data_IF_894605225806
#
_entry.id   IF_894605225806
#
_cell.length_a   1.000
_cell.length_b   1.000
_cell.length_c   1.000
_cell.angle_alpha   90.00
_cell.angle_beta   90.00
_cell.angle_gamma   90.00
#
_symmetry.space_group_name_H-M   'P 1'
#
loop_
_entity.id
_entity.type
_entity.pdbx_description
1 polymer ?
#
# COMPACT_ATOMS: atom_id res chain seq x y z
N UNK A 1 10.52 9.77 15.01
CA UNK A 1 9.26 9.39 14.61
C UNK A 1 8.85 10.20 13.55
N UNK A 2 8.38 10.31 12.45
CA UNK A 2 7.84 10.92 11.49
C UNK A 2 6.47 11.08 11.64
N UNK A 3 5.73 12.36 11.95
CA UNK A 3 4.65 11.83 11.90
C UNK A 3 4.00 12.37 10.35
N UNK A 4 2.33 12.17 10.47
CA UNK A 4 1.25 12.56 9.13
C UNK A 4 1.16 13.61 9.05
N UNK A 5 1.12 14.50 9.07
CA UNK A 5 1.18 16.01 9.46
C UNK A 5 2.43 16.12 8.64
N UNK A 6 3.66 16.04 9.26
CA UNK A 6 4.51 16.07 8.53
C UNK A 6 5.13 15.92 7.20
N UNK A 7 4.86 14.33 7.66
CA UNK A 7 5.23 13.67 6.15
C UNK A 7 4.56 14.26 4.68
N UNK A 8 3.09 14.32 5.22
CA UNK A 8 2.38 14.54 4.04
C UNK A 8 2.58 15.56 3.65
N UNK A 9 3.08 16.99 4.29
CA UNK A 9 3.80 18.21 4.31
C UNK A 9 4.80 18.24 3.31
N UNK A 10 6.12 16.72 4.06
CA UNK A 10 7.09 17.42 3.34
C UNK A 10 6.88 16.56 1.57
N UNK A 11 6.07 15.64 1.66
CA UNK A 11 5.71 14.87 0.39
C UNK A 11 5.20 15.95 -1.08
N UNK A 12 4.51 16.85 -0.22
CA UNK A 12 3.32 17.58 -0.84
C UNK A 12 4.25 18.98 -1.32
N UNK A 13 5.53 19.17 -0.96
CA UNK A 13 6.43 20.16 -1.19
C UNK A 13 5.84 21.74 -0.54
N UNK A 14 5.06 21.13 0.74
CA UNK A 14 4.62 22.33 1.38
C UNK A 14 5.38 22.79 2.69
N UNK A 15 5.81 24.54 2.88
CA UNK A 15 5.59 24.63 4.08
C UNK A 15 5.44 24.80 5.36
N UNK A 16 6.19 25.10 6.27
CA UNK A 16 5.31 25.36 7.45
C UNK A 16 4.25 26.40 7.20
N UNK A 17 4.90 27.67 6.93
CA UNK A 17 4.12 28.64 6.27
C UNK A 17 3.17 28.93 5.47
N UNK A 18 3.09 27.82 4.90
CA UNK A 18 2.22 27.46 3.28
C UNK A 18 1.31 27.11 4.14
N UNK A 19 1.30 25.65 5.01
CA UNK A 19 0.54 25.55 5.65
C UNK A 19 -0.64 25.85 6.83
N UNK A 20 0.51 26.62 7.64
CA UNK A 20 -0.46 27.95 8.30
C UNK A 20 -1.74 28.91 7.54
N UNK A 21 -0.63 29.45 6.62
CA UNK A 21 -1.41 29.95 5.72
C UNK A 21 -2.73 29.69 5.26
N UNK A 22 -2.51 28.43 4.96
CA UNK A 22 -4.12 27.67 4.17
C UNK A 22 -5.23 27.39 5.44
N UNK A 23 -4.61 27.07 6.48
CA UNK A 23 -4.92 26.60 7.98
C UNK A 23 -6.08 28.48 8.83
N UNK A 24 -5.14 29.50 7.83
CA UNK A 24 -5.54 30.76 8.82
C UNK A 24 -5.08 30.63 10.58
N UNK A 25 -4.28 30.20 10.25
CA UNK A 25 -3.14 29.95 11.52
C UNK A 25 -1.66 30.36 11.68
N UNK A 26 -0.96 30.44 13.16
CA UNK A 26 0.27 30.68 12.99
C UNK A 26 1.10 29.77 12.32
N UNK A 27 2.35 29.84 11.76
CA UNK A 27 3.13 29.00 11.73
C UNK A 27 3.28 28.33 13.06
N UNK A 28 3.75 28.67 14.16
CA UNK A 28 3.86 28.28 15.73
C UNK A 28 2.47 27.22 15.87
N UNK A 29 1.10 27.69 15.71
CA UNK A 29 0.22 26.48 15.51
C UNK A 29 0.54 25.53 15.02
N UNK A 30 1.12 25.55 13.47
CA UNK A 30 1.48 24.54 13.05
C UNK A 30 2.68 23.78 13.68
N UNK A 31 3.61 23.98 14.44
CA UNK A 31 4.85 23.30 15.37
C UNK A 31 4.10 22.69 15.92
N UNK A 32 2.78 23.11 17.02
CA UNK A 32 2.20 22.95 17.84
C UNK A 32 1.83 21.52 17.57
N UNK A 33 1.04 21.52 16.50
CA UNK A 33 -0.06 20.02 15.88
C UNK A 33 1.08 19.77 15.50
N UNK A 34 2.07 19.41 14.98
CA UNK A 34 2.88 18.51 14.54
C UNK A 34 3.79 18.02 16.28
N UNK A 35 4.00 18.52 16.82
CA UNK A 35 4.45 18.04 18.38
C UNK A 35 3.19 17.12 18.95
N UNK A 36 2.21 18.29 18.80
CA UNK A 36 1.07 17.07 19.66
C UNK A 36 0.27 16.02 18.95
N UNK A 37 0.58 15.55 17.51
CA UNK A 37 0.70 14.58 16.83
C UNK A 37 1.42 13.44 17.01
N UNK A 38 2.84 13.81 17.58
CA UNK A 38 4.17 13.19 17.82
C UNK A 38 3.86 12.47 19.19
N UNK A 39 3.08 13.43 20.16
CA UNK A 39 3.09 13.24 20.84
C UNK A 39 1.65 12.06 21.30
N UNK A 40 1.09 11.94 20.23
CA UNK A 40 -0.29 11.04 20.62
C UNK A 40 -1.62 11.74 21.37
N UNK A 41 -1.09 13.12 21.36
CA UNK A 41 -2.50 14.03 22.13
C UNK A 41 -3.19 14.96 21.24
N UNK A 42 -2.95 14.80 19.71
CA UNK A 42 -3.47 15.49 18.63
C UNK A 42 -4.86 15.17 18.66
N UNK A 43 -6.18 16.55 18.90
CA UNK A 43 -7.36 15.88 18.12
C UNK A 43 -7.51 15.12 16.91
N UNK A 44 -8.55 14.46 16.38
CA UNK A 44 -8.55 13.94 15.54
C UNK A 44 -9.37 14.91 14.31
N UNK A 45 -9.89 15.87 15.23
CA UNK A 45 -10.09 17.13 14.07
C UNK A 45 -9.21 17.69 13.38
N UNK A 46 -8.49 18.21 14.53
CA UNK A 46 -7.42 18.83 13.93
C UNK A 46 -6.54 18.08 12.94
N UNK A 47 -5.97 16.83 13.51
CA UNK A 47 -5.36 16.19 12.33
C UNK A 47 -5.92 15.73 11.19
N UNK A 48 -7.47 16.04 10.66
CA UNK A 48 -8.08 15.65 9.34
C UNK A 48 -8.10 16.99 9.15
N UNK A 49 -8.57 18.14 9.67
CA UNK A 49 -8.44 19.32 9.10
C UNK A 49 -7.17 20.14 8.51
N UNK A 50 -5.96 19.68 9.34
CA UNK A 50 -4.49 19.92 8.60
C UNK A 50 -4.40 18.96 7.48
N UNK A 51 -4.25 17.66 7.43
CA UNK A 51 -4.38 16.80 6.32
C UNK A 51 -5.33 17.49 5.11
N UNK A 52 -5.84 17.83 5.41
CA UNK A 52 -7.32 18.44 3.89
C UNK A 52 -6.99 19.77 3.49
N UNK A 53 -6.47 20.48 4.06
CA UNK A 53 -5.74 21.94 3.68
C UNK A 53 -4.04 21.30 3.06
N UNK A 54 -3.64 20.37 3.02
CA UNK A 54 -2.91 19.37 2.06
C UNK A 54 -3.21 19.21 0.85
N UNK A 55 -4.49 18.95 0.42
CA UNK A 55 -5.27 17.94 -0.06
C UNK A 55 -5.54 16.28 0.06
N UNK A 56 -5.12 15.90 1.33
CA UNK A 56 -5.20 14.50 1.83
C UNK A 56 -6.21 13.88 2.78
N UNK A 57 -6.58 13.13 2.52
CA UNK A 57 -7.76 12.67 3.66
C UNK A 57 -7.04 11.38 4.72
N UNK A 58 -8.29 11.84 6.31
CA UNK A 58 -7.83 10.91 7.03
C UNK A 58 -8.70 9.69 7.04
N UNK A 59 -8.41 8.63 6.72
CA UNK A 59 -8.61 7.46 7.52
C UNK A 59 -8.26 6.71 8.38
N UNK A 60 -9.59 6.51 9.24
CA UNK A 60 -9.20 6.27 10.74
C UNK A 60 -10.08 4.54 11.16
N UNK A 61 -8.99 3.42 10.95
CA UNK A 61 -9.73 1.94 11.62
C UNK A 61 -9.22 1.72 12.65
N UNK A 62 -10.48 1.09 13.51
CA UNK A 62 -10.54 0.77 14.69
C UNK A 62 -10.34 -1.05 14.44
N UNK A 63 -9.40 -1.59 15.35
CA UNK A 63 -9.00 -3.06 15.05
C UNK A 63 -7.81 -3.51 16.34
N UNK A 64 -8.44 -4.96 16.60
CA UNK A 64 -6.75 -5.16 17.54
C UNK A 64 -5.82 -5.80 16.61
N UNK A 65 -4.51 -5.02 16.60
CA UNK A 65 -3.48 -5.33 15.57
C UNK A 65 -2.97 -7.00 17.03
N UNK A 66 -3.10 -7.75 15.98
CA UNK A 66 -2.46 -9.11 15.88
C UNK A 66 -1.17 -8.95 14.83
N UNK A 67 0.03 -10.70 15.45
CA UNK A 67 0.54 -10.41 14.20
C UNK A 67 0.65 -10.53 12.84
N UNK A 68 -0.52 -11.10 12.31
CA UNK A 68 -1.03 -10.91 11.15
C UNK A 68 -1.10 -9.46 10.85
N UNK A 69 -1.28 -8.63 11.11
CA UNK A 69 -2.08 -7.26 11.17
C UNK A 69 -1.26 -6.97 10.00
N UNK A 70 0.09 -7.18 10.46
CA UNK A 70 1.40 -6.40 8.90
C UNK A 70 1.39 -6.70 8.02
N UNK A 71 0.51 -7.57 7.54
CA UNK A 71 0.52 -8.85 6.28
C UNK A 71 -1.28 -8.24 5.85
N UNK A 72 -2.28 -7.38 6.77
CA UNK A 72 -2.88 -7.12 5.89
C UNK A 72 -3.10 -6.43 4.81
N UNK A 73 -3.91 -6.30 4.30
CA UNK A 73 -3.67 -5.54 2.72
C UNK A 73 -3.53 -4.01 2.62
N UNK A 74 -4.07 -3.30 3.22
CA UNK A 74 -4.37 -2.24 3.69
C UNK A 74 -2.68 -1.57 4.18
N UNK A 75 -1.72 -2.61 5.26
CA UNK A 75 -0.44 -2.54 5.42
C UNK A 75 0.95 -2.42 4.25
N UNK A 76 0.18 -3.68 4.22
CA UNK A 76 0.86 -3.74 2.33
C UNK A 76 1.25 -3.20 1.57
N UNK A 77 0.03 -2.70 1.05
CA UNK A 77 -0.28 -1.62 0.34
C UNK A 77 0.20 -0.43 0.58
N UNK A 78 0.32 0.23 1.77
CA UNK A 78 1.14 1.45 2.06
C UNK A 78 2.36 1.50 2.18
N UNK A 79 3.05 0.14 2.71
CA UNK A 79 4.29 -0.33 2.69
C UNK A 79 5.19 -0.18 1.30
N UNK A 80 3.83 -0.82 0.43
CA UNK A 80 4.44 -0.51 -1.00
C UNK A 80 4.30 0.63 -1.76
N UNK A 81 3.17 1.51 -1.16
CA UNK A 81 3.47 2.37 -1.87
C UNK A 81 3.91 3.75 -1.84
N UNK A 82 4.63 3.61 -0.35
CA UNK A 82 6.25 4.40 0.25
C UNK A 82 7.22 3.93 -0.55
N UNK A 83 7.55 2.56 -0.64
CA UNK A 83 8.38 2.20 -1.11
C UNK A 83 8.56 2.72 -2.63
N UNK A 84 7.74 2.74 -3.75
CA UNK A 84 7.10 3.02 -4.96
C UNK A 84 7.59 4.23 -5.59
N UNK A 85 6.94 5.08 -4.24
CA UNK A 85 7.39 6.50 -4.42
C UNK A 85 8.74 6.96 -4.33
N UNK A 86 9.40 6.02 -3.23
CA UNK A 86 11.34 6.45 -2.43
C UNK A 86 12.25 6.37 -3.45
N UNK A 87 11.87 5.30 -4.88
CA UNK A 87 12.10 5.17 -5.78
C UNK A 87 14.40 4.34 -5.65
N UNK A 88 13.97 3.66 -4.13
CA UNK A 88 14.93 3.67 -3.51
C UNK A 88 15.48 1.72 -3.56
N UNK A 89 14.52 1.13 -3.67
CA UNK A 89 14.44 -0.45 -3.67
C UNK A 89 13.67 -0.92 -4.67
N UNK A 90 13.88 -1.20 -6.08
CA UNK A 90 12.99 -2.24 -6.97
C UNK A 90 12.72 -3.25 -6.73
N UNK A 91 13.18 -3.91 -5.62
CA UNK A 91 12.71 -5.27 -5.83
C UNK A 91 11.70 -5.32 -4.47
N UNK A 92 12.36 -4.57 -3.39
CA UNK A 92 11.04 -4.75 -2.38
C UNK A 92 9.79 -4.78 -2.18
N UNK A 93 9.19 -4.60 -2.96
CA UNK A 93 7.68 -4.23 -3.29
C UNK A 93 6.87 -5.69 -3.44
N UNK A 94 7.60 -6.43 -4.50
CA UNK A 94 7.68 -7.81 -5.01
C UNK A 94 8.04 -8.78 -4.16
N UNK A 95 9.05 -8.15 -3.34
CA UNK A 95 9.11 -9.36 -2.18
C UNK A 95 8.60 -9.32 -0.80
N UNK A 96 7.83 -8.24 -0.76
CA UNK A 96 6.74 -7.62 0.63
C UNK A 96 5.48 -8.47 0.15
N UNK A 97 5.19 -8.09 -0.96
CA UNK A 97 3.96 -8.96 -1.55
C UNK A 97 4.15 -10.38 -1.61
N UNK A 98 4.81 -11.35 -2.04
CA UNK A 98 5.01 -12.47 -2.22
C UNK A 98 5.02 -12.72 -0.70
N UNK A 99 5.90 -12.38 -0.05
CA UNK A 99 5.64 -12.73 1.71
C UNK A 99 4.36 -12.34 2.16
N UNK A 100 4.15 -11.90 1.75
CA UNK A 100 2.44 -11.62 2.93
C UNK A 100 1.35 -12.22 2.21
N UNK A 101 1.52 -12.82 1.00
CA UNK A 101 0.52 -13.87 0.20
C UNK A 101 1.13 -14.75 0.86
N UNK A 102 2.32 -15.35 0.67
CA UNK A 102 2.45 -16.92 1.83
C UNK A 102 2.10 -16.81 2.76
N UNK A 103 2.46 -16.01 3.83
CA UNK A 103 1.56 -15.56 5.07
C UNK A 103 0.06 -16.05 4.89
N UNK A 104 -0.17 -15.46 4.38
CA UNK A 104 -2.08 -15.44 4.03
C UNK A 104 -2.20 -17.23 4.10
N UNK A 105 -1.43 -17.83 2.58
CA UNK A 105 -1.56 -18.87 2.26
C UNK A 105 -1.53 -19.87 3.39
N UNK A 106 -0.47 -19.91 3.98
CA UNK A 106 -0.36 -20.93 5.34
C UNK A 106 -0.74 -20.74 6.69
N UNK A 107 -0.96 -19.03 6.76
CA UNK A 107 -1.92 -19.09 8.14
C UNK A 107 -3.20 -18.47 7.77
N UNK A 108 -4.14 -19.12 7.66
CA UNK A 108 -5.75 -18.34 6.90
C UNK A 108 -6.39 -17.83 8.00
N UNK A 109 -6.50 -18.61 9.08
CA UNK A 109 -7.24 -18.47 10.29
C UNK A 109 -6.28 -17.98 11.32
N UNK A 110 -5.54 -16.84 10.86
CA UNK A 110 -5.00 -16.11 12.24
C UNK A 110 -5.06 -14.54 11.67
N UNK A 111 -5.26 -14.65 10.66
CA UNK A 111 -6.03 -13.39 9.91
C UNK A 111 -7.64 -12.55 10.19
N UNK A 112 -7.48 -11.69 10.98
CA UNK A 112 -9.07 -10.98 10.98
C UNK A 112 -9.39 -10.76 9.76
N UNK A 113 -10.88 -11.21 9.54
CA UNK A 113 -11.32 -11.60 8.53
C UNK A 113 -12.13 -9.54 7.67
N UNK A 114 -11.80 -8.85 8.67
CA UNK A 114 -12.59 -7.63 8.62
C UNK A 114 -11.07 -6.66 8.28
N UNK A 115 -9.94 -7.27 8.56
CA UNK A 115 -8.93 -6.69 8.07
C UNK A 115 -8.31 -6.96 6.38
N UNK A 116 -8.80 -8.16 6.26
CA UNK A 116 -8.89 -9.04 4.36
C UNK A 116 -9.95 -8.04 3.88
N UNK A 117 -11.29 -7.70 4.44
CA UNK A 117 -12.21 -7.41 3.68
C UNK A 117 -12.16 -5.59 3.02
N UNK A 118 -11.29 -4.61 3.75
CA UNK A 118 -10.92 -3.59 4.17
C UNK A 118 -9.94 -3.45 3.30
N UNK A 119 -10.45 -2.17 2.10
CA UNK A 119 -9.91 -2.35 0.75
C UNK A 119 -8.96 -0.71 0.87
N UNK A 120 -7.86 -1.57 0.25
CA UNK A 120 -6.52 -0.93 0.43
C UNK A 120 -6.35 0.27 -0.19
N UNK A 121 -5.57 1.31 0.09
CA UNK A 121 -5.38 2.50 -1.16
C UNK A 121 -4.90 2.15 -2.31
N UNK A 122 -5.46 2.14 -3.32
CA UNK A 122 -4.56 2.05 -4.69
C UNK A 122 -3.28 2.40 -4.49
N UNK A 123 -1.99 1.60 -5.22
CA UNK A 123 -1.23 1.92 -5.33
C UNK A 123 -0.32 2.89 -6.85
N UNK A 124 0.48 4.16 -6.26
CA UNK A 124 0.57 4.60 -7.28
C UNK A 124 0.66 4.52 -8.59
N UNK A 125 1.64 3.25 -8.94
CA UNK A 125 1.27 2.60 -10.22
C UNK A 125 0.63 1.30 -10.50
N UNK A 126 -0.49 1.94 -11.36
CA UNK A 126 -1.43 0.69 -11.66
C UNK A 126 -0.81 -0.73 -12.07
N UNK A 127 0.29 -0.98 -12.51
CA UNK A 127 0.71 -2.38 -12.60
C UNK A 127 1.04 -3.11 -11.50
N UNK A 128 1.66 -2.54 -10.66
CA UNK A 128 1.62 -2.74 -9.40
C UNK A 128 0.17 -2.68 -8.59
N UNK A 129 -0.50 -2.04 -9.03
CA UNK A 129 -1.71 -1.89 -8.36
C UNK A 129 -2.70 -3.42 -8.66
N UNK A 130 -2.53 -3.56 -9.88
CA UNK A 130 -3.29 -4.72 -10.82
C UNK A 130 -2.23 -6.13 -10.27
N UNK A 131 -1.62 -5.89 -10.09
CA UNK A 131 -0.72 -7.40 -9.63
C UNK A 131 -0.92 -7.79 -8.32
N UNK A 132 -1.09 -6.49 -7.37
CA UNK A 132 -1.33 -6.73 -5.93
C UNK A 132 -2.75 -7.16 -5.31
N UNK A 133 -3.57 -6.68 -6.45
CA UNK A 133 -5.24 -6.90 -6.13
C UNK A 133 -5.19 -8.27 -7.31
N UNK A 134 -4.92 -9.07 -7.91
CA UNK A 134 -4.74 -10.16 -8.47
C UNK A 134 -3.75 -11.02 -7.29
N UNK A 135 -2.71 -11.13 -6.93
CA UNK A 135 -2.50 -11.90 -5.88
C UNK A 135 -3.30 -12.39 -4.88
N UNK A 136 -3.73 -11.18 -3.68
CA UNK A 136 -4.40 -11.13 -2.45
C UNK A 136 -5.66 -11.86 -3.28
N UNK A 137 -6.54 -11.56 -4.64
CA UNK A 137 -7.66 -12.38 -4.88
C UNK A 137 -7.15 -13.73 -5.39
N UNK A 138 -6.64 -13.96 -5.63
CA UNK A 138 -6.18 -15.86 -5.62
C UNK A 138 -6.03 -16.20 -4.59
N UNK A 139 -5.10 -15.50 -3.53
CA UNK A 139 -4.82 -16.31 -2.32
C UNK A 139 -5.91 -16.37 -1.57
N UNK A 140 -6.78 -15.23 -1.55
CA UNK A 140 -8.46 -15.43 -0.93
C UNK A 140 -9.44 -15.95 -2.11
N UNK A 141 -9.92 -16.99 -2.17
CA UNK A 141 -10.73 -17.75 -3.00
C UNK A 141 -11.96 -17.87 -2.13
N UNK A 142 -13.22 -18.39 -3.32
CA UNK A 142 -14.63 -18.20 -3.14
C UNK A 142 -14.84 -17.11 -2.00
N UNK A 143 -15.53 -17.56 -0.72
CA UNK A 143 -16.71 -16.75 -0.06
C UNK A 143 -15.49 -15.88 0.52
N UNK A 144 -14.42 -16.29 0.81
CA UNK A 144 -13.42 -15.25 1.48
C UNK A 144 -13.03 -14.18 0.29
N UNK A 145 -13.37 -14.11 -1.00
CA UNK A 145 -12.40 -13.02 -1.87
C UNK A 145 -13.70 -11.82 -2.02
N UNK A 146 -12.57 -10.70 -1.76
CA UNK A 146 -12.95 -9.64 -0.78
C UNK A 146 -13.28 -8.61 -2.51
N UNK A 147 -14.25 -8.12 -3.03
CA UNK A 147 -14.75 -7.14 -4.43
C UNK A 147 -13.65 -6.31 -4.78
N UNK A 148 -12.65 -6.08 -3.64
CA UNK A 148 -11.36 -5.07 -4.34
C UNK A 148 -10.48 -5.61 -4.74
N UNK A 149 -10.67 -7.33 -4.88
CA UNK A 149 -9.58 -8.18 -5.14
C UNK A 149 -9.75 -7.91 -7.13
N UNK A 150 -11.15 -7.64 -7.25
CA UNK A 150 -11.50 -7.41 -8.61
C UNK A 150 -10.40 -6.24 -9.66
N UNK A 151 -9.62 -6.70 -10.58
CA UNK A 151 -9.35 -5.77 -11.23
C UNK A 151 -9.64 -5.65 -12.48
N UNK A 152 -9.22 -4.83 -13.54
CA UNK A 152 -9.23 -4.82 -15.23
C UNK A 152 -7.53 -5.71 -15.19
N UNK A 153 -7.90 -6.23 -16.86
CA UNK A 153 -6.98 -5.80 -17.74
C UNK A 153 -6.00 -5.09 -17.82
N UNK A 154 -4.63 -4.95 -17.92
CA UNK A 154 -3.31 -4.02 -18.17
C UNK A 154 -3.50 -4.02 -19.93
N UNK A 155 -3.03 -2.33 -20.38
CA UNK A 155 -3.78 -2.59 -21.69
C UNK A 155 -2.07 -2.60 -22.89
N UNK A 156 -0.99 -3.36 -21.91
CA UNK A 156 0.13 -3.93 -22.88
C UNK A 156 0.70 -4.70 -21.50
N UNK A 157 1.26 -5.37 -22.12
CA UNK A 157 2.00 -6.74 -21.53
C UNK A 157 3.33 -5.97 -20.60
N UNK A 158 3.00 -6.25 -19.41
CA UNK A 158 4.08 -6.37 -18.56
C UNK A 158 4.92 -7.27 -17.59
N UNK A 159 6.43 -6.96 -17.88
CA UNK A 159 7.24 -7.90 -16.86
C UNK A 159 7.63 -7.02 -15.86
N UNK A 160 7.37 -7.48 -14.85
CA UNK A 160 7.73 -7.45 -13.93
C UNK A 160 9.11 -7.40 -13.17
N UNK A 161 10.08 -8.22 -14.00
CA UNK A 161 11.22 -7.88 -13.82
C UNK A 161 11.96 -7.24 -14.91
N UNK A 162 12.98 -6.53 -14.89
CA UNK A 162 13.89 -5.65 -16.14
C UNK A 162 14.56 -6.39 -16.41
N UNK A 163 15.14 -7.82 -16.34
CA UNK A 163 15.98 -9.06 -16.43
C UNK A 163 15.64 -9.51 -17.09
N UNK A 164 16.13 -9.74 -18.58
CA UNK A 164 16.00 -10.72 -19.96
C UNK A 164 16.13 -11.92 -19.33
N UNK A 165 16.65 -12.57 -18.94
CA UNK A 165 16.52 -13.83 -18.53
C UNK A 165 15.42 -14.51 -16.98
N UNK A 166 14.94 -13.40 -16.46
CA UNK A 166 14.03 -13.64 -15.93
C UNK A 166 11.97 -13.14 -17.08
N UNK A 167 12.46 -12.33 -17.82
CA UNK A 167 11.63 -12.08 -18.68
C UNK A 167 11.10 -13.39 -19.86
N UNK A 168 12.20 -13.73 -20.19
CA UNK A 168 12.17 -15.29 -21.30
C UNK A 168 11.88 -16.39 -20.66
N UNK A 169 11.67 -16.35 -18.99
CA UNK A 169 11.07 -17.61 -17.92
C UNK A 169 9.74 -17.11 -17.91
N UNK A 170 9.55 -16.17 -18.13
CA UNK A 170 7.81 -15.20 -17.44
C UNK A 170 6.97 -15.97 -18.67
N UNK A 171 7.72 -15.47 -19.99
CA UNK A 171 6.77 -16.01 -20.86
C UNK A 171 5.92 -17.17 -21.06
N UNK A 172 7.26 -18.09 -20.69
CA UNK A 172 6.12 -20.12 -20.20
C UNK A 172 5.56 -19.75 -18.58
N UNK A 173 6.42 -19.51 -17.44
CA UNK A 173 6.48 -19.99 -16.19
C UNK A 173 5.09 -19.33 -15.77
N UNK A 174 5.09 -17.81 -16.12
CA UNK A 174 3.46 -17.17 -15.40
C UNK A 174 2.21 -17.89 -15.01
N UNK A 175 1.93 -18.08 -14.02
CA UNK A 175 0.40 -18.52 -13.40
C UNK A 175 -0.47 -18.00 -14.63
N UNK A 176 -1.62 -18.38 -14.97
CA UNK A 176 -2.55 -17.86 -15.70
C UNK A 176 -3.49 -16.52 -15.17
N UNK A 177 -3.82 -17.15 -13.98
CA UNK A 177 -4.68 -15.79 -13.32
C UNK A 177 -4.02 -14.54 -13.99
N UNK A 178 -2.80 -14.38 -13.92
CA UNK A 178 -1.25 -13.25 -13.92
C UNK A 178 -1.55 -12.98 -15.43
N UNK A 179 -1.04 -14.03 -16.31
CA UNK A 179 -1.43 -14.21 -17.75
C UNK A 179 -2.40 -13.71 -18.52
N UNK A 180 -3.47 -13.58 -18.00
CA UNK A 180 -4.84 -13.31 -18.31
C UNK A 180 -5.43 -11.55 -18.17
N UNK A 181 -4.45 -11.27 -17.09
CA UNK A 181 -3.99 -9.80 -16.85
C UNK A 181 -3.05 -8.60 -17.83
N UNK A 182 -2.10 -9.12 -18.17
CA UNK A 182 -1.41 -8.70 -18.94
C UNK A 182 0.21 -8.84 -17.85
N UNK A 183 0.02 -9.83 -17.05
CA UNK A 183 1.16 -9.47 -15.96
C UNK A 183 2.21 -10.73 -16.16
N UNK A 184 3.10 -10.65 -16.63
CA UNK A 184 4.12 -11.67 -16.88
C UNK A 184 5.20 -11.77 -15.43
N UNK A 185 4.97 -12.93 -14.74
CA UNK A 185 6.39 -12.67 -14.34
C UNK A 185 6.87 -14.39 -13.77
N UNK A 186 8.05 -14.77 -13.81
CA UNK A 186 8.62 -15.95 -13.48
C UNK A 186 8.04 -16.60 -12.02
N UNK A 187 7.12 -18.04 -12.04
CA UNK A 187 6.46 -18.60 -10.95
C UNK A 187 7.12 -18.53 -9.45
N UNK A 188 8.47 -19.18 -10.14
CA UNK A 188 9.68 -19.20 -9.06
C UNK A 188 9.76 -17.63 -8.75
N UNK A 189 9.72 -16.99 -9.17
CA UNK A 189 9.75 -14.83 -8.05
C UNK A 189 8.36 -15.07 -7.40
N UNK A 190 7.25 -15.70 -7.28
CA UNK A 190 6.28 -15.71 -6.41
C UNK A 190 6.50 -16.50 -5.21
N UNK A 191 7.26 -17.56 -4.95
CA UNK A 191 7.58 -18.61 -4.80
C UNK A 191 8.70 -18.54 -3.25
N UNK A 192 10.23 -17.18 -4.27
CA UNK A 192 10.67 -17.02 -2.98
C UNK A 192 10.71 -16.15 -2.27
N UNK A 193 10.74 -16.75 -0.81
CA UNK A 193 10.87 -15.30 0.18
C UNK A 193 12.36 -15.90 1.04
#
# INVERSE_FOLDING_TARGET
MTTAIKSTRLAAGISVNELARRLAVTPSAISQLERSEAEGTIKLNSLREALAAMGAGLRVTAGTETRMSRYAPYRVAESMAQSLLADRQPTYPLRLLTHAVQELRDNPDLFDPRELELAPTPLPDRRWDTLFRATYGHALHGSRRPAWTTTSRLAERWFVSDFPALRERAKHSTPDHLRRLNIFIDARSLERT
#
